data_IF_732513709403
#
_entry.id   IF_732513709403
#
_cell.length_a   1.000
_cell.length_b   1.000
_cell.length_c   1.000
_cell.angle_alpha   90.00
_cell.angle_beta   90.00
_cell.angle_gamma   90.00
#
_symmetry.space_group_name_H-M   'P 1'
#
loop_
_entity.id
_entity.type
_entity.pdbx_description
1 polymer ?
#
# COMPACT_ATOMS: atom_id res chain seq x y z
N UNK A 1 -70.43 -15.27 -19.35
CA UNK A 1 -69.25 -15.61 -18.33
C UNK A 1 -69.16 -17.03 -19.04
N UNK A 2 -67.74 -17.81 -18.47
CA UNK A 2 -66.40 -16.92 -19.08
C UNK A 2 -65.66 -17.49 -19.93
N UNK A 3 -64.68 -17.06 -20.56
CA UNK A 3 -63.87 -18.20 -21.87
C UNK A 3 -62.74 -18.88 -21.23
N UNK A 4 -62.84 -20.37 -21.01
CA UNK A 4 -62.42 -21.22 -20.89
C UNK A 4 -60.87 -20.89 -21.36
N UNK A 5 -59.34 -20.27 -20.48
CA UNK A 5 -58.72 -19.98 -20.97
C UNK A 5 -57.51 -21.55 -20.70
N UNK A 6 -57.58 -22.53 -21.26
CA UNK A 6 -56.73 -23.64 -21.54
C UNK A 6 -55.35 -23.03 -21.63
N UNK A 7 -54.62 -23.17 -20.53
CA UNK A 7 -52.86 -22.66 -20.40
C UNK A 7 -52.25 -23.95 -20.71
N UNK A 8 -52.08 -23.68 -22.11
CA UNK A 8 -50.80 -24.14 -23.03
C UNK A 8 -50.05 -24.40 -22.21
N UNK A 9 -49.66 -25.65 -21.44
CA UNK A 9 -48.35 -26.21 -21.05
C UNK A 9 -47.58 -26.52 -22.22
N UNK A 10 -46.59 -26.07 -22.88
CA UNK A 10 -45.75 -26.24 -23.12
C UNK A 10 -45.01 -26.89 -22.80
N UNK A 11 -44.51 -27.82 -22.88
CA UNK A 11 -43.57 -29.40 -22.06
C UNK A 11 -42.10 -28.77 -23.01
N UNK A 12 -41.51 -27.96 -22.29
CA UNK A 12 -40.07 -27.74 -23.05
C UNK A 12 -38.90 -29.19 -22.28
N UNK A 13 -39.49 -30.20 -23.26
CA UNK A 13 -38.24 -31.71 -22.64
C UNK A 13 -37.65 -31.45 -23.45
N UNK A 14 -37.40 -31.22 -24.99
CA UNK A 14 -36.45 -31.73 -25.99
C UNK A 14 -35.11 -31.02 -26.11
N UNK A 15 -35.47 -29.37 -25.50
CA UNK A 15 -34.39 -28.40 -25.99
C UNK A 15 -34.05 -28.10 -24.44
N UNK A 16 -34.07 -28.53 -23.18
CA UNK A 16 -33.24 -28.30 -21.81
C UNK A 16 -32.01 -29.46 -22.02
N UNK A 17 -31.97 -30.75 -22.92
CA UNK A 17 -30.57 -31.17 -23.14
C UNK A 17 -29.69 -30.65 -24.39
N UNK A 18 -30.45 -30.39 -24.96
CA UNK A 18 -29.38 -29.17 -25.87
C UNK A 18 -29.02 -28.10 -25.77
N UNK A 19 -30.25 -27.29 -24.71
CA UNK A 19 -29.30 -26.37 -23.91
C UNK A 19 -27.93 -26.44 -22.90
N UNK A 20 -28.74 -27.53 -22.04
CA UNK A 20 -27.22 -28.40 -21.38
C UNK A 20 -26.00 -28.35 -22.13
N UNK A 21 -25.77 -29.40 -23.14
CA UNK A 21 -24.73 -29.16 -24.43
C UNK A 21 -23.95 -28.48 -24.56
N UNK A 22 -25.13 -27.05 -24.66
CA UNK A 22 -24.81 -26.23 -25.09
C UNK A 22 -24.45 -25.18 -24.48
N UNK A 23 -24.15 -25.19 -23.31
CA UNK A 23 -24.05 -24.40 -21.78
C UNK A 23 -22.49 -25.12 -21.51
N UNK A 24 -22.35 -26.31 -21.24
CA UNK A 24 -20.67 -26.79 -21.18
C UNK A 24 -20.09 -26.73 -22.06
N UNK A 25 -20.50 -26.66 -23.58
CA UNK A 25 -19.24 -26.43 -24.73
C UNK A 25 -18.59 -24.82 -24.32
N UNK A 26 -19.92 -23.75 -23.99
CA UNK A 26 -19.62 -22.59 -23.75
C UNK A 26 -18.77 -22.59 -22.51
N UNK A 27 -19.18 -23.32 -21.50
CA UNK A 27 -18.28 -23.25 -20.08
C UNK A 27 -16.83 -23.51 -20.58
N UNK A 28 -16.49 -24.87 -21.17
CA UNK A 28 -15.24 -25.53 -21.68
C UNK A 28 -14.50 -24.53 -22.57
N UNK A 29 -15.08 -23.99 -23.64
CA UNK A 29 -14.15 -22.82 -24.13
C UNK A 29 -14.15 -21.54 -23.50
N UNK A 30 -14.67 -21.33 -22.27
CA UNK A 30 -14.54 -19.98 -21.43
C UNK A 30 -13.44 -20.26 -20.60
N UNK A 31 -13.35 -21.68 -19.96
CA UNK A 31 -12.83 -22.06 -18.95
C UNK A 31 -11.09 -22.09 -19.24
N UNK A 32 -10.38 -22.15 -20.17
CA UNK A 32 -9.24 -21.30 -20.43
C UNK A 32 -8.65 -20.14 -20.18
N UNK A 33 -9.12 -19.17 -20.84
CA UNK A 33 -8.99 -17.80 -20.76
C UNK A 33 -8.94 -17.62 -19.48
N UNK A 34 -10.23 -18.27 -18.53
CA UNK A 34 -10.56 -17.51 -17.12
C UNK A 34 -9.65 -18.13 -16.26
N UNK A 35 -8.97 -19.07 -16.40
CA UNK A 35 -7.85 -19.50 -15.69
C UNK A 35 -6.43 -18.50 -15.72
N UNK A 36 -6.21 -18.83 -16.81
CA UNK A 36 -5.38 -17.84 -17.22
C UNK A 36 -5.26 -16.05 -16.90
N UNK A 37 -5.99 -15.55 -17.03
CA UNK A 37 -6.79 -14.80 -16.10
C UNK A 37 -6.30 -14.71 -14.82
N UNK A 38 -7.00 -15.43 -13.85
CA UNK A 38 -6.68 -15.80 -12.78
C UNK A 38 -5.08 -16.13 -12.24
N UNK A 39 -4.16 -16.96 -12.39
CA UNK A 39 -2.85 -16.91 -12.83
C UNK A 39 -1.80 -15.70 -12.68
N UNK A 40 -2.40 -14.99 -14.08
CA UNK A 40 -1.63 -13.75 -14.08
C UNK A 40 -2.40 -12.79 -12.76
N UNK A 41 -3.56 -12.50 -12.58
CA UNK A 41 -4.17 -11.80 -11.27
C UNK A 41 -3.39 -12.28 -9.80
N UNK A 42 -2.94 -13.57 -9.74
CA UNK A 42 -1.92 -14.35 -8.81
C UNK A 42 -0.90 -13.63 -8.65
N UNK A 43 -0.30 -13.54 -9.70
CA UNK A 43 1.14 -13.29 -10.18
C UNK A 43 1.52 -11.64 -10.03
N UNK A 44 0.63 -10.66 -10.56
CA UNK A 44 0.48 -9.76 -10.08
C UNK A 44 0.30 -9.22 -8.92
N UNK A 45 -0.43 -10.16 -7.87
CA UNK A 45 -1.01 -10.05 -6.71
C UNK A 45 0.49 -10.26 -5.73
N UNK A 46 1.52 -11.55 -5.92
CA UNK A 46 2.79 -11.37 -5.51
C UNK A 46 3.57 -10.61 -5.82
N UNK A 47 3.27 -10.00 -6.85
CA UNK A 47 4.60 -8.86 -7.40
C UNK A 47 4.26 -7.48 -6.72
N UNK A 48 3.28 -7.18 -6.48
CA UNK A 48 2.57 -5.84 -5.57
C UNK A 48 2.77 -5.72 -3.71
N UNK A 49 2.73 -7.44 -3.26
CA UNK A 49 2.64 -7.60 -2.16
C UNK A 49 3.61 -6.86 -1.54
N UNK A 50 5.27 -6.77 -1.68
CA UNK A 50 6.30 -6.65 -1.24
C UNK A 50 5.65 -5.40 -0.93
N UNK A 51 5.54 -4.10 -2.20
CA UNK A 51 5.78 -2.84 -2.09
C UNK A 51 4.56 -2.71 -0.83
N UNK A 52 3.36 -3.27 -0.87
CA UNK A 52 2.10 -2.68 -0.03
C UNK A 52 2.71 -2.86 1.29
N UNK A 53 3.33 -3.95 1.64
CA UNK A 53 3.76 -4.25 3.45
C UNK A 53 4.99 -3.09 3.34
N UNK A 54 5.76 -2.34 2.49
CA UNK A 54 6.94 -1.74 3.15
C UNK A 54 6.35 -0.26 2.65
N UNK A 55 5.41 -0.03 2.20
CA UNK A 55 4.71 0.96 2.44
C UNK A 55 4.00 1.38 3.35
N UNK A 56 3.00 0.12 3.66
CA UNK A 56 2.46 0.38 5.06
C UNK A 56 3.52 0.73 6.60
N UNK A 57 4.59 -0.01 6.24
CA UNK A 57 5.46 -0.37 7.28
C UNK A 57 6.45 1.76 7.67
N UNK A 58 6.52 1.86 6.33
CA UNK A 58 7.01 3.57 6.03
C UNK A 58 6.06 4.48 6.81
N UNK A 59 4.75 4.29 6.50
CA UNK A 59 3.38 4.80 6.89
C UNK A 59 3.69 4.42 8.49
N UNK A 60 3.32 3.73 8.84
CA UNK A 60 3.52 3.07 10.64
C UNK A 60 4.88 3.90 11.56
N UNK A 61 5.58 3.51 10.72
CA UNK A 61 7.15 4.65 11.64
C UNK A 61 6.74 5.50 11.35
N UNK A 62 6.35 5.80 10.31
CA UNK A 62 6.29 7.68 10.16
C UNK A 62 5.09 8.52 11.19
N UNK A 63 4.39 7.70 11.43
CA UNK A 63 3.50 8.06 12.51
C UNK A 63 3.74 7.68 13.85
N UNK A 64 4.16 7.14 13.94
CA UNK A 64 5.01 6.65 15.19
C UNK A 64 6.44 7.94 15.49
N UNK A 65 6.73 7.91 14.67
CA UNK A 65 7.68 9.44 15.18
C UNK A 65 7.16 10.64 15.04
N UNK A 66 5.82 10.87 14.10
CA UNK A 66 5.06 12.20 14.55
C UNK A 66 4.45 12.58 15.58
N UNK A 67 3.96 11.29 16.79
CA UNK A 67 3.38 11.05 17.75
C UNK A 67 3.96 11.49 18.60
N UNK A 68 5.50 11.40 18.72
CA UNK A 68 6.10 12.56 19.55
C UNK A 68 5.84 13.90 19.76
N UNK A 69 6.55 14.54 20.62
CA UNK A 69 6.39 16.15 20.83
C UNK A 69 7.67 16.09 19.96
N UNK A 70 7.03 17.52 19.56
CA UNK A 70 8.57 18.78 18.45
C UNK A 70 9.09 18.87 19.02
N UNK A 71 9.82 19.09 20.53
CA UNK A 71 11.20 19.32 20.89
C UNK A 71 11.52 18.12 20.62
N UNK A 72 11.41 17.03 21.34
CA UNK A 72 11.78 15.77 21.32
C UNK A 72 12.92 15.42 20.07
N UNK A 73 11.64 15.77 19.08
CA UNK A 73 12.43 15.35 17.56
C UNK A 73 13.04 16.51 17.47
N UNK A 74 13.39 17.55 17.85
CA UNK A 74 13.98 18.48 17.79
C UNK A 74 15.40 18.25 18.12
N UNK A 75 15.60 17.73 19.51
CA UNK A 75 16.19 17.43 19.94
C UNK A 75 16.96 16.18 19.44
N UNK A 76 16.60 15.54 19.03
CA UNK A 76 16.95 14.28 18.39
C UNK A 76 17.95 14.72 16.87
N UNK A 77 16.86 15.43 16.10
CA UNK A 77 17.82 15.92 15.01
C UNK A 77 19.21 16.12 15.07
N UNK A 78 19.08 17.42 16.17
CA UNK A 78 20.72 18.17 17.06
C UNK A 78 20.88 17.27 16.78
N UNK A 79 20.76 16.10 18.07
CA UNK A 79 21.68 14.96 18.44
C UNK A 79 22.55 14.02 17.12
N UNK A 80 21.80 14.11 15.97
CA UNK A 80 22.51 13.59 14.99
C UNK A 80 23.70 14.37 14.17
N UNK A 81 23.03 15.51 14.04
CA UNK A 81 24.05 16.29 13.39
C UNK A 81 23.02 17.01 12.55
N UNK A 82 21.81 17.15 13.07
CA UNK A 82 21.25 18.11 11.95
C UNK A 82 21.61 18.54 10.75
N UNK A 83 21.45 17.08 10.10
CA UNK A 83 21.68 17.32 8.10
C UNK A 83 20.95 16.26 7.68
N UNK A 84 20.54 16.57 6.29
CA UNK A 84 19.68 15.58 5.29
C UNK A 84 20.27 14.02 4.92
N UNK A 85 21.61 14.05 5.48
CA UNK A 85 22.40 12.80 5.48
C UNK A 85 22.12 12.05 7.18
N UNK A 86 22.11 12.59 8.16
CA UNK A 86 22.26 11.85 9.39
C UNK A 86 21.04 11.08 9.71
N UNK A 87 21.24 10.52 10.38
CA UNK A 87 20.52 8.99 11.20
C UNK A 87 19.96 9.44 12.55
N UNK A 88 19.09 9.44 12.66
CA UNK A 88 18.58 9.66 13.84
C UNK A 88 18.14 8.43 14.49
N UNK A 89 19.50 7.60 15.16
CA UNK A 89 19.58 6.67 15.66
C UNK A 89 18.30 5.77 17.09
N UNK A 90 17.61 7.11 17.59
CA UNK A 90 16.57 6.32 18.35
C UNK A 90 15.13 6.16 16.96
N UNK A 91 15.35 6.51 16.45
CA UNK A 91 14.04 6.10 15.57
C UNK A 91 14.35 5.61 14.11
N UNK A 92 15.33 5.07 14.08
CA UNK A 92 15.83 4.26 13.37
C UNK A 92 16.12 2.58 14.10
N UNK A 93 15.49 2.08 12.81
CA UNK A 93 16.04 0.14 13.00
C UNK A 93 17.28 0.13 13.67
N UNK A 94 17.76 -1.34 14.20
CA UNK A 94 18.73 -1.62 14.55
C UNK A 94 19.97 -1.72 12.85
N UNK A 95 21.57 -1.25 13.01
CA UNK A 95 22.07 -2.15 11.78
C UNK A 95 21.67 -3.21 11.70
N UNK A 96 22.13 -3.81 10.23
CA UNK A 96 21.86 -5.83 9.91
C UNK A 96 21.06 -6.03 10.07
N UNK A 97 20.06 -5.18 10.27
CA UNK A 97 18.54 -5.92 9.71
C UNK A 97 18.15 -5.72 8.69
N UNK A 98 17.43 -6.83 7.92
CA UNK A 98 16.65 -6.66 6.47
C UNK A 98 15.69 -5.81 6.55
N UNK A 99 15.32 -5.18 5.39
CA UNK A 99 14.75 -3.71 5.31
C UNK A 99 14.60 -3.01 5.79
N UNK A 100 15.89 -2.62 6.63
CA UNK A 100 15.90 -1.91 7.63
C UNK A 100 15.56 -0.20 7.30
N UNK A 101 14.17 0.22 8.58
CA UNK A 101 13.92 1.41 8.22
C UNK A 101 14.79 2.74 9.00
N UNK A 102 15.04 3.80 8.20
CA UNK A 102 15.97 4.39 8.41
C UNK A 102 15.48 5.77 8.64
N UNK A 103 15.79 6.60 9.94
CA UNK A 103 14.24 8.04 10.13
C UNK A 103 15.76 8.74 10.16
N UNK A 104 15.48 9.94 8.96
CA UNK A 104 16.13 11.28 9.03
C UNK A 104 15.44 12.23 9.98
N UNK A 105 15.49 12.99 10.70
CA UNK A 105 15.63 14.62 11.17
C UNK A 105 16.42 15.68 10.98
N UNK A 106 16.09 17.00 10.35
CA UNK A 106 16.67 17.94 10.21
C UNK A 106 15.39 19.19 10.47
N UNK A 107 16.41 20.43 10.96
CA UNK A 107 15.60 21.63 10.47
C UNK A 107 15.43 22.50 9.38
N UNK A 108 14.00 22.51 9.33
CA UNK A 108 14.12 23.17 7.72
C UNK A 108 13.53 24.70 8.04
N UNK A 109 13.83 25.36 6.82
CA UNK A 109 12.90 26.96 7.09
C UNK A 109 11.69 27.24 6.17
N UNK A 110 11.34 25.93 5.47
CA UNK A 110 10.91 26.26 4.30
C UNK A 110 11.81 26.13 2.78
N UNK A 111 13.10 26.98 2.63
CA UNK A 111 14.09 26.55 1.80
C UNK A 111 14.18 26.05 1.49
N UNK A 112 15.16 25.43 3.25
CA UNK A 112 16.08 23.74 3.10
C UNK A 112 16.69 23.95 4.46
N UNK A 113 17.79 23.08 4.39
CA UNK A 113 18.47 22.67 5.90
C UNK A 113 19.03 24.46 6.28
N UNK A 114 18.44 24.15 8.16
CA UNK A 114 18.88 25.32 8.79
C UNK A 114 19.79 24.98 10.17
N UNK A 115 20.53 26.10 10.30
CA UNK A 115 21.05 25.78 11.63
C UNK A 115 20.33 26.52 12.64
N UNK A 116 19.44 27.16 12.69
CA UNK A 116 18.49 27.77 13.21
C UNK A 116 17.34 27.16 13.69
N UNK A 117 16.75 27.77 15.03
CA UNK A 117 15.15 27.03 15.11
C UNK A 117 14.03 27.68 14.07
N UNK A 118 13.50 27.18 13.28
CA UNK A 118 12.13 27.71 12.74
C UNK A 118 10.99 27.49 12.72
N UNK A 119 10.96 26.31 13.72
CA UNK A 119 9.52 25.76 14.22
C UNK A 119 9.26 25.09 13.31
N UNK A 120 9.99 24.26 12.28
CA UNK A 120 9.63 23.23 11.42
C UNK A 120 10.50 22.20 11.02
N UNK A 121 10.67 20.95 11.57
CA UNK A 121 11.56 19.47 10.67
C UNK A 121 10.88 19.06 9.58
N UNK A 122 11.72 18.77 8.87
CA UNK A 122 12.07 17.75 7.92
C UNK A 122 12.19 16.37 8.38
N UNK A 123 11.17 15.00 8.66
CA UNK A 123 10.69 14.09 8.91
C UNK A 123 10.92 13.02 7.61
N UNK A 124 12.08 12.33 7.76
CA UNK A 124 11.95 11.23 6.30
C UNK A 124 12.03 10.15 6.94
N UNK A 125 11.38 9.22 6.58
CA UNK A 125 11.70 7.83 6.80
C UNK A 125 11.64 6.56 5.70
N UNK A 126 13.00 6.08 5.03
CA UNK A 126 13.31 5.54 4.30
C UNK A 126 14.08 4.10 4.72
N UNK A 127 13.49 3.06 3.22
CA UNK A 127 14.37 1.65 3.58
C UNK A 127 15.65 1.64 3.12
N UNK A 128 16.46 1.13 3.98
CA UNK A 128 18.09 1.23 3.67
C UNK A 128 18.14 0.32 2.27
N UNK A 129 18.87 0.89 1.16
CA UNK A 129 19.12 0.51 0.19
C UNK A 129 17.85 0.58 -0.56
N UNK A 130 16.93 0.69 -0.56
CA UNK A 130 15.82 1.11 -1.24
C UNK A 130 15.01 2.75 -2.18
N UNK A 131 14.41 2.81 -3.03
CA UNK A 131 14.56 4.11 -3.45
C UNK A 131 12.83 4.48 -2.68
N UNK A 132 12.36 3.87 -1.40
CA UNK A 132 10.97 3.71 -0.92
C UNK A 132 11.90 4.75 0.24
N UNK A 133 10.81 5.95 -0.24
CA UNK A 133 10.64 6.87 1.27
C UNK A 133 9.42 7.60 1.49
N UNK A 134 8.81 8.35 2.51
CA UNK A 134 8.00 8.42 3.52
C UNK A 134 8.85 9.72 4.17
N UNK A 135 8.30 11.41 3.18
CA UNK A 135 8.90 12.66 3.28
C UNK A 135 7.64 13.15 4.21
N UNK A 136 7.90 14.26 5.34
CA UNK A 136 6.85 15.02 5.92
C UNK A 136 7.63 16.06 6.45
N UNK A 137 6.43 17.23 6.68
CA UNK A 137 6.77 18.72 7.62
C UNK A 137 6.11 18.26 9.33
N UNK A 138 6.99 18.81 10.35
CA UNK A 138 6.14 18.37 11.58
C UNK A 138 7.02 20.50 11.89
N UNK A 139 5.89 20.87 11.94
CA UNK A 139 5.75 21.76 13.07
C UNK A 139 5.49 22.18 13.94
N UNK A 140 5.71 23.03 14.89
CA UNK A 140 5.60 23.21 16.31
C UNK A 140 4.04 23.59 16.87
N UNK A 141 3.65 23.99 16.01
CA UNK A 141 2.38 24.68 16.43
C UNK A 141 1.21 23.68 15.83
#
# INVERSE_FOLDING_TARGET
MAPDRRLLRHRQGGLSYVEALIAVVIFAVCLVPAVDALRDGLSAADALRPQAVNQQRLEARLEEVLANRFATLDDAAMAAGNSPSAIAAAYSDAAGGTDRLLVTLYRYDGSGLTGSDSGLLWVRVAIEGSSLSLDTLRTRW
#
